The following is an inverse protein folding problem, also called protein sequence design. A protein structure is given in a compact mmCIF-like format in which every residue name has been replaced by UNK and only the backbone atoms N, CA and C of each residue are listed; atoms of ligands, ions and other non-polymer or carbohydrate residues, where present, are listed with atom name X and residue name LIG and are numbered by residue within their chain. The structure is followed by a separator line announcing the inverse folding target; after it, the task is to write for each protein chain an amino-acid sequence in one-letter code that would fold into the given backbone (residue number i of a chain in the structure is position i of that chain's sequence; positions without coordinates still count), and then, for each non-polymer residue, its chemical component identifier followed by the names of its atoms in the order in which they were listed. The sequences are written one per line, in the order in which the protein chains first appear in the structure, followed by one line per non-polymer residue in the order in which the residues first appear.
data_IF_484336543173
#
_entry.id   IF_484336543173
#
_cell.length_a   1.000
_cell.length_b   1.000
_cell.length_c   1.000
_cell.angle_alpha   90.00
_cell.angle_beta   90.00
_cell.angle_gamma   90.00
#
_symmetry.space_group_name_H-M   'P 1'
#
loop_
_entity.id
_entity.type
_entity.pdbx_description
1 polymer ?
#
# COMPACT_ATOMS: atom_id res chain seq x y z
N UNK A 1 -25.75 -4.31 -26.58
CA UNK A 1 -25.18 -3.04 -25.95
C UNK A 1 -23.79 -3.10 -25.99
N UNK A 2 -22.92 -3.88 -25.71
CA UNK A 2 -21.02 -3.74 -26.12
C UNK A 2 -20.51 -4.28 -27.50
N UNK A 3 -21.46 -4.65 -28.16
CA UNK A 3 -20.89 -5.84 -29.51
C UNK A 3 -19.61 -6.72 -29.30
N UNK A 4 -19.90 -7.33 -28.46
CA UNK A 4 -18.92 -8.36 -27.60
C UNK A 4 -18.73 -9.38 -27.38
N UNK A 5 -18.70 -10.33 -27.58
CA UNK A 5 -18.47 -11.63 -26.78
C UNK A 5 -17.84 -12.15 -25.99
N UNK A 6 -18.50 -12.76 -25.46
CA UNK A 6 -18.14 -13.06 -23.58
C UNK A 6 -17.69 -14.71 -23.70
N UNK A 7 -16.23 -15.06 -23.51
CA UNK A 7 -15.78 -15.88 -23.26
C UNK A 7 -15.77 -16.80 -21.86
N UNK A 8 -15.81 -17.94 -21.75
CA UNK A 8 -15.15 -18.51 -20.69
C UNK A 8 -13.85 -18.22 -20.85
N UNK A 9 -12.73 -18.17 -19.97
CA UNK A 9 -11.42 -18.42 -19.86
C UNK A 9 -11.03 -19.29 -19.03
N UNK A 10 -10.43 -19.96 -19.17
CA UNK A 10 -9.61 -21.82 -18.93
C UNK A 10 -8.73 -21.76 -19.29
N UNK A 11 -7.70 -22.08 -17.86
CA UNK A 11 -6.42 -21.97 -18.13
C UNK A 11 -5.43 -23.51 -18.24
N UNK A 12 -4.87 -23.88 -19.25
CA UNK A 12 -4.03 -25.06 -19.30
C UNK A 12 -3.93 -26.09 -18.76
N UNK A 13 -3.63 -25.29 -17.28
CA UNK A 13 -3.37 -26.16 -16.16
C UNK A 13 -4.41 -26.30 -15.04
N UNK A 14 -5.52 -25.79 -14.70
CA UNK A 14 -6.56 -25.81 -14.02
C UNK A 14 -8.03 -25.69 -14.28
N UNK A 15 -8.72 -25.94 -13.01
CA UNK A 15 -10.50 -25.95 -13.66
C UNK A 15 -11.03 -24.98 -12.94
N UNK A 16 -10.68 -23.54 -13.09
CA UNK A 16 -11.70 -22.59 -12.72
C UNK A 16 -11.93 -21.50 -13.91
N UNK A 17 -13.06 -21.35 -14.31
CA UNK A 17 -13.90 -21.25 -15.48
C UNK A 17 -14.27 -19.35 -14.94
N UNK A 18 -13.72 -18.46 -16.17
CA UNK A 18 -14.22 -17.17 -15.72
C UNK A 18 -14.62 -16.31 -16.74
N UNK A 19 -15.82 -15.54 -16.84
CA UNK A 19 -16.67 -14.84 -18.06
C UNK A 19 -15.88 -13.80 -18.07
N UNK A 20 -15.56 -13.05 -19.38
CA UNK A 20 -14.66 -12.12 -19.77
C UNK A 20 -14.97 -11.58 -21.31
N UNK A 21 -14.22 -10.71 -21.69
CA UNK A 21 -13.98 -10.32 -22.80
C UNK A 21 -12.57 -9.70 -23.05
N UNK A 22 -11.81 -10.03 -24.58
CA UNK A 22 -10.87 -9.16 -25.04
C UNK A 22 -11.13 -7.73 -25.31
N UNK A 23 -12.44 -7.16 -25.31
CA UNK A 23 -12.71 -6.12 -25.97
C UNK A 23 -14.34 -6.14 -26.11
N UNK A 24 -14.36 -4.74 -25.76
CA UNK A 24 -16.11 -3.98 -26.10
C UNK A 24 -16.02 -3.30 -26.78
N UNK A 25 -16.96 -2.69 -27.59
CA UNK A 25 -17.50 -1.22 -28.46
C UNK A 25 -19.07 -0.77 -27.72
N UNK A 26 -18.95 0.48 -27.71
CA UNK A 26 -20.05 1.58 -27.23
C UNK A 26 -20.74 1.74 -28.60
N UNK A 27 -21.85 2.40 -28.74
CA UNK A 27 -22.44 3.22 -29.65
C UNK A 27 -21.73 4.36 -29.95
N UNK A 28 -20.63 5.18 -30.69
CA UNK A 28 -20.01 5.72 -30.85
C UNK A 28 -20.27 7.36 -30.50
N UNK A 29 -21.95 7.40 -30.06
CA UNK A 29 -22.50 8.66 -29.42
C UNK A 29 -22.16 8.75 -27.99
N UNK A 30 -21.91 7.37 -27.70
CA UNK A 30 -22.09 7.11 -26.22
C UNK A 30 -20.32 6.76 -25.94
N UNK A 31 -19.45 6.98 -27.01
CA UNK A 31 -18.21 6.34 -26.26
C UNK A 31 -17.52 7.51 -25.62
N UNK A 32 -17.89 8.79 -25.84
CA UNK A 32 -17.37 10.40 -24.89
C UNK A 32 -17.50 10.47 -23.95
N UNK A 33 -18.46 9.45 -23.10
CA UNK A 33 -19.10 9.47 -22.08
C UNK A 33 -19.19 8.22 -21.13
N UNK A 34 -18.19 7.27 -21.82
CA UNK A 34 -18.27 6.22 -20.84
C UNK A 34 -16.56 5.89 -20.97
N UNK A 35 -16.05 6.50 -19.15
CA UNK A 35 -14.68 5.65 -19.82
C UNK A 35 -14.36 4.34 -19.49
N UNK A 36 -15.03 3.71 -18.86
CA UNK A 36 -14.96 2.03 -18.83
C UNK A 36 -16.36 1.61 -18.07
N UNK A 37 -16.12 -0.01 -18.83
CA UNK A 37 -17.40 -0.95 -18.42
C UNK A 37 -16.56 -1.92 -17.43
N UNK A 38 -16.07 -2.20 -16.25
CA UNK A 38 -16.06 -3.41 -15.74
C UNK A 38 -17.41 -4.50 -15.33
N UNK A 39 -17.11 -5.70 -14.81
CA UNK A 39 -15.48 -6.25 -14.89
C UNK A 39 -15.90 -6.93 -16.51
N UNK A 40 -15.06 -6.63 -17.30
CA UNK A 40 -15.19 -6.53 -18.64
C UNK A 40 -13.95 -7.25 -19.14
N UNK A 41 -13.24 -6.22 -19.08
CA UNK A 41 -11.77 -6.36 -19.59
C UNK A 41 -10.16 -6.76 -18.79
N UNK A 42 -10.88 -6.50 -17.08
CA UNK A 42 -9.64 -6.42 -15.93
C UNK A 42 -9.71 -8.22 -15.83
N UNK A 43 -8.52 -8.44 -15.79
CA UNK A 43 -8.02 -9.73 -15.69
C UNK A 43 -6.86 -9.36 -14.45
N UNK A 44 -6.76 -8.74 -13.68
CA UNK A 44 -5.69 -8.54 -12.58
C UNK A 44 -5.81 -9.46 -11.03
N UNK A 45 -5.71 -9.14 -10.02
CA UNK A 45 -5.39 -10.09 -8.98
C UNK A 45 -4.95 -9.46 -7.70
N UNK A 46 -5.54 -8.72 -7.05
CA UNK A 46 -5.09 -8.02 -5.70
C UNK A 46 -4.52 -8.94 -5.03
N UNK A 47 -3.61 -9.16 -4.40
CA UNK A 47 -2.88 -9.71 -2.78
C UNK A 47 -2.38 -8.90 -2.43
N UNK A 48 -2.61 -9.19 -0.71
CA UNK A 48 -1.85 -8.90 0.21
C UNK A 48 -0.58 -8.65 0.22
N UNK A 49 -0.50 -7.25 0.46
CA UNK A 49 1.52 -6.96 0.34
C UNK A 49 2.05 -6.93 1.66
N UNK A 50 1.45 -8.27 1.80
CA UNK A 50 2.74 -8.92 3.04
C UNK A 50 3.45 -10.07 2.75
N UNK A 51 4.81 -10.22 3.06
CA UNK A 51 5.61 -10.83 2.47
C UNK A 51 5.48 -12.61 2.08
N UNK A 52 5.36 -13.06 1.00
CA UNK A 52 4.79 -14.56 1.17
C UNK A 52 6.19 -15.79 1.45
N UNK A 53 6.94 -14.94 0.94
CA UNK A 53 8.67 -15.73 1.87
C UNK A 53 8.92 -15.76 3.24
N UNK A 54 8.33 -14.78 3.77
CA UNK A 54 7.95 -14.90 5.49
C UNK A 54 6.64 -15.88 5.71
N UNK A 55 6.36 -16.60 5.53
CA UNK A 55 5.52 -17.70 6.08
C UNK A 55 5.13 -16.89 7.40
N UNK A 56 3.70 -16.89 7.61
CA UNK A 56 3.42 -16.61 9.12
C UNK A 56 4.10 -17.85 10.23
N UNK A 57 4.96 -17.20 11.30
CA UNK A 57 5.84 -18.25 11.82
C UNK A 57 4.70 -17.69 13.50
N UNK A 58 4.05 -18.81 13.90
CA UNK A 58 4.07 -18.53 15.66
C UNK A 58 4.99 -17.77 16.36
N UNK A 59 4.72 -16.70 16.89
CA UNK A 59 5.78 -16.19 17.80
C UNK A 59 6.45 -17.42 18.61
N UNK A 60 7.58 -16.97 19.04
CA UNK A 60 8.23 -17.87 20.24
C UNK A 60 8.15 -16.86 21.37
N UNK A 61 8.25 -17.36 22.65
CA UNK A 61 8.24 -16.54 24.15
C UNK A 61 9.39 -15.79 23.94
N UNK A 62 10.10 -16.02 23.24
CA UNK A 62 11.72 -15.35 23.35
C UNK A 62 11.34 -14.07 22.27
N UNK A 63 10.47 -14.44 21.55
CA UNK A 63 10.32 -13.04 20.01
C UNK A 63 9.08 -12.27 21.17
N UNK A 64 8.28 -12.62 21.61
CA UNK A 64 7.22 -11.77 22.34
C UNK A 64 7.60 -10.66 23.48
N UNK A 65 9.18 -11.21 24.27
CA UNK A 65 10.28 -10.43 25.01
C UNK A 65 10.97 -9.57 25.00
N UNK A 66 11.27 -9.69 23.65
CA UNK A 66 12.68 -9.34 22.59
C UNK A 66 12.61 -7.63 22.66
N UNK A 67 13.76 -7.39 22.84
CA UNK A 67 14.08 -5.88 22.33
C UNK A 67 13.72 -5.53 21.05
N UNK A 68 13.45 -3.99 20.62
CA UNK A 68 13.30 -3.40 19.16
C UNK A 68 14.05 -3.79 18.34
N UNK A 69 15.56 -4.13 18.78
CA UNK A 69 16.38 -4.73 17.76
C UNK A 69 15.65 -6.26 17.38
N UNK A 70 14.90 -6.96 18.11
CA UNK A 70 14.26 -8.16 17.06
C UNK A 70 13.35 -8.55 16.74
N UNK A 71 12.26 -7.31 17.53
CA UNK A 71 11.21 -7.84 17.94
C UNK A 71 10.33 -6.14 16.99
N UNK A 72 9.49 -5.82 16.24
CA UNK A 72 8.60 -4.56 15.99
C UNK A 72 7.94 -4.86 17.07
N UNK A 73 7.07 -3.86 18.02
CA UNK A 73 5.80 -3.82 18.48
C UNK A 73 5.47 -1.82 18.46
N UNK A 74 4.70 -1.63 18.68
CA UNK A 74 3.88 0.17 18.90
C UNK A 74 4.96 0.95 19.56
N UNK A 75 6.03 0.37 20.44
CA UNK A 75 6.59 1.25 21.22
C UNK A 75 8.34 1.26 20.77
N UNK A 76 8.23 0.48 19.80
CA UNK A 76 9.49 0.15 19.25
C UNK A 76 9.39 1.11 18.37
N UNK A 77 8.31 1.26 17.44
CA UNK A 77 8.07 2.24 15.77
C UNK A 77 8.01 3.83 16.78
N UNK A 78 7.18 3.81 18.31
CA UNK A 78 7.43 5.30 18.75
C UNK A 78 8.65 5.70 19.21
N UNK A 79 9.46 4.92 19.75
CA UNK A 79 10.94 5.15 19.66
C UNK A 79 11.91 5.78 18.66
N UNK A 80 11.82 4.71 17.44
CA UNK A 80 12.08 4.90 16.49
C UNK A 80 12.47 6.18 15.42
N UNK A 81 10.46 6.38 15.45
CA UNK A 81 10.92 7.62 14.72
C UNK A 81 10.35 8.94 15.74
N UNK A 82 10.41 8.82 16.69
CA UNK A 82 9.85 9.78 17.69
C UNK A 82 8.33 10.92 17.61
N UNK A 83 7.55 9.58 17.58
CA UNK A 83 5.48 9.60 17.54
C UNK A 83 5.95 9.63 18.90
N UNK A 84 5.62 11.05 19.68
CA UNK A 84 5.30 10.96 20.58
C UNK A 84 3.92 10.36 21.74
N UNK A 85 4.15 10.40 22.82
CA UNK A 85 2.59 9.87 23.78
C UNK A 85 1.58 10.72 23.94
N UNK A 86 1.43 12.00 23.18
CA UNK A 86 0.20 13.21 23.56
C UNK A 86 -1.08 12.49 23.10
N UNK A 87 -2.02 11.97 23.92
CA UNK A 87 -3.37 11.67 23.84
C UNK A 87 -4.11 13.16 23.26
N UNK A 88 -4.48 12.71 21.70
CA UNK A 88 -5.38 13.53 21.01
C UNK A 88 -6.84 13.08 20.89
N UNK A 89 -7.77 13.78 21.35
CA UNK A 89 -9.03 13.70 21.59
C UNK A 89 -9.82 13.13 20.01
N UNK A 90 -10.59 12.28 19.86
CA UNK A 90 -11.56 11.79 18.88
C UNK A 90 -12.38 12.83 18.24
N UNK A 91 -11.97 12.80 17.00
CA UNK A 91 -11.92 14.15 16.14
C UNK A 91 -12.50 13.72 15.14
N UNK A 92 -13.79 13.87 14.41
CA UNK A 92 -14.38 13.41 13.14
C UNK A 92 -13.48 14.08 12.06
N UNK A 93 -12.84 15.10 11.97
CA UNK A 93 -12.01 15.68 10.72
C UNK A 93 -10.75 14.69 10.65
N UNK A 94 -10.83 13.84 11.38
CA UNK A 94 -9.22 13.04 11.21
C UNK A 94 -9.76 11.61 11.41
N UNK A 95 -10.63 11.19 11.20
CA UNK A 95 -11.11 9.62 11.27
C UNK A 95 -9.65 8.78 9.99
N UNK A 96 -9.41 7.59 11.12
CA UNK A 96 -8.04 6.96 10.22
C UNK A 96 -9.13 5.54 9.63
N UNK A 97 -8.71 5.80 8.19
CA UNK A 97 -9.45 4.25 7.29
C UNK A 97 -8.32 3.52 7.05
N UNK A 98 -8.79 2.02 7.24
CA UNK A 98 -8.29 0.88 6.82
C UNK A 98 -8.96 0.03 5.71
N UNK A 99 -8.70 -0.04 4.34
CA UNK A 99 -8.86 -0.94 3.75
C UNK A 99 -9.01 -2.20 4.01
N UNK A 100 -10.09 -2.87 4.26
CA UNK A 100 -10.25 -4.51 3.56
C UNK A 100 -10.63 -5.34 2.90
N UNK A 101 -9.51 -6.58 1.83
CA UNK A 101 -10.27 -6.97 0.89
C UNK A 101 -9.94 -8.36 1.00
N UNK A 102 -10.19 -9.15 0.46
CA UNK A 102 -9.97 -10.90 0.61
C UNK A 102 -10.10 -11.60 1.25
N UNK A 103 -11.72 -10.91 2.12
CA UNK A 103 -12.30 -12.09 3.19
C UNK A 103 -11.32 -11.51 4.41
N UNK A 104 -10.36 -11.17 4.81
CA UNK A 104 -9.71 -10.67 5.92
C UNK A 104 -10.88 -10.18 6.29
N UNK A 105 -10.36 -10.02 7.58
CA UNK A 105 -11.37 -9.60 8.81
C UNK A 105 -10.59 -9.48 9.61
N UNK A 106 -10.60 -7.80 10.10
CA UNK A 106 -10.06 -7.19 11.35
C UNK A 106 -10.82 -7.72 12.67
N UNK A 107 -10.04 -8.63 13.43
CA UNK A 107 -10.89 -9.20 14.41
C UNK A 107 -11.12 -8.67 15.94
N UNK A 108 -11.87 -8.25 16.43
CA UNK A 108 -12.47 -7.39 17.36
C UNK A 108 -11.58 -8.36 18.48
N UNK A 109 -11.46 -9.52 18.96
CA UNK A 109 -10.83 -10.09 20.14
C UNK A 109 -9.06 -10.34 19.99
N UNK A 110 -9.27 -10.97 18.55
CA UNK A 110 -7.24 -10.18 18.33
C UNK A 110 -6.82 -9.08 18.95
N UNK A 111 -7.02 -7.39 18.49
CA UNK A 111 -7.06 -6.32 18.56
C UNK A 111 -6.77 -5.98 20.18
N UNK A 112 -8.11 -6.13 21.06
CA UNK A 112 -8.42 -5.76 22.58
C UNK A 112 -7.13 -6.48 22.75
N UNK A 113 -6.76 -8.45 22.91
CA UNK A 113 -5.76 -8.94 23.30
C UNK A 113 -4.13 -8.60 22.97
N UNK A 114 -3.90 -7.86 21.79
CA UNK A 114 -2.99 -6.84 21.09
C UNK A 114 -3.12 -5.58 21.80
N UNK A 115 -3.98 -5.19 22.45
CA UNK A 115 -3.99 -3.38 22.79
C UNK A 115 -2.90 -3.97 24.61
N UNK A 116 -4.02 -5.07 24.96
CA UNK A 116 -3.46 -5.29 26.29
C UNK A 116 -1.94 -5.62 26.49
N UNK A 117 -1.51 -6.37 25.30
CA UNK A 117 -0.24 -6.50 25.23
C UNK A 117 1.00 -5.40 25.13
N UNK A 118 0.45 -4.68 24.05
CA UNK A 118 1.55 -3.84 23.43
C UNK A 118 0.98 -2.51 22.94
N UNK A 119 0.09 -2.34 24.05
CA UNK A 119 -0.28 -0.81 23.81
C UNK A 119 -1.24 -0.43 24.82
N UNK A 120 -0.70 -0.76 26.03
CA UNK A 120 -1.27 -0.56 27.14
C UNK A 120 -1.76 0.58 28.01
N UNK A 121 -1.36 1.77 27.43
CA UNK A 121 -2.39 3.18 27.18
C UNK A 121 -3.30 3.15 26.40
N UNK A 122 -3.90 2.47 25.47
CA UNK A 122 -4.53 2.53 24.44
C UNK A 122 -5.92 1.25 24.64
N UNK A 123 -5.86 0.76 25.97
CA UNK A 123 -6.72 -0.53 25.99
C UNK A 123 -8.28 -0.20 25.64
N UNK A 124 -8.73 1.17 25.43
CA UNK A 124 -9.98 1.76 25.49
C UNK A 124 -10.53 1.86 24.03
N UNK A 125 -9.02 2.00 23.16
CA UNK A 125 -9.65 2.11 21.58
C UNK A 125 -10.34 0.56 20.91
N UNK A 126 -10.81 1.16 19.99
CA UNK A 126 -12.14 0.50 18.80
C UNK A 126 -12.15 1.24 18.18
N UNK A 127 -12.57 0.09 17.12
CA UNK A 127 -12.80 0.17 15.10
C UNK A 127 -14.09 0.18 15.10
N UNK A 128 -14.53 0.72 14.09
CA UNK A 128 -15.93 0.82 13.40
C UNK A 128 -15.75 0.30 12.05
N UNK A 129 -16.98 -1.22 11.54
CA UNK A 129 -16.08 -1.76 10.44
C UNK A 129 -17.62 -1.32 9.38
N UNK A 130 -17.38 -0.87 8.33
CA UNK A 130 -18.20 -0.74 7.17
C UNK A 130 -17.98 -1.68 6.26
N UNK A 131 -19.51 -1.86 6.11
CA UNK A 131 -19.45 -2.55 4.83
C UNK A 131 -19.93 -2.36 3.18
N UNK A 132 -19.07 -2.84 2.22
CA UNK A 132 -18.94 -1.73 0.91
C UNK A 132 -19.37 -3.00 0.47
N UNK A 133 -20.26 -2.83 -0.64
CA UNK A 133 -20.29 -3.95 -1.75
C UNK A 133 -20.51 -5.52 -0.98
N UNK A 134 -20.99 -5.65 0.13
CA UNK A 134 -22.05 -6.88 0.98
C UNK A 134 -20.21 -7.36 1.47
N UNK A 135 -19.40 -6.76 1.51
CA UNK A 135 -18.22 -7.23 2.35
C UNK A 135 -18.79 -7.09 3.52
N UNK A 136 -18.05 -8.63 4.44
CA UNK A 136 -18.49 -9.13 5.41
C UNK A 136 -17.66 -8.89 6.61
N UNK A 137 -17.86 -9.26 7.80
CA UNK A 137 -17.22 -8.81 9.35
C UNK A 137 -17.28 -10.76 9.72
N UNK A 138 -16.89 -11.93 9.18
CA UNK A 138 -16.96 -12.97 10.31
C UNK A 138 -15.20 -12.96 10.67
N UNK A 139 -16.23 -12.97 12.69
CA UNK A 139 -15.34 -12.30 13.78
C UNK A 139 -14.80 -13.60 14.09
N UNK A 140 -15.35 -14.62 13.54
CA UNK A 140 -15.18 -16.38 13.63
C UNK A 140 -14.77 -17.19 12.71
N UNK A 141 -14.14 -16.19 11.52
CA UNK A 141 -13.97 -17.17 10.39
C UNK A 141 -12.58 -18.07 10.55
N UNK A 142 -12.63 -19.09 9.77
CA UNK A 142 -11.15 -20.05 10.23
C UNK A 142 -10.14 -19.63 9.11
N UNK A 143 -11.00 -18.96 8.18
CA UNK A 143 -9.52 -18.23 7.46
C UNK A 143 -8.94 -17.10 7.91
N UNK A 144 -7.39 -16.93 7.31
CA UNK A 144 -6.57 -16.30 7.16
C UNK A 144 -7.07 -14.56 7.31
N UNK A 145 -6.47 -13.79 8.70
CA UNK A 145 -6.94 -12.46 8.35
C UNK A 145 -6.05 -11.50 9.12
N UNK A 146 -4.98 -12.06 8.51
CA UNK A 146 -3.64 -11.70 9.27
C UNK A 146 -3.20 -10.19 9.19
N UNK A 147 -3.76 -10.37 7.57
CA UNK A 147 -3.18 -8.65 6.82
C UNK A 147 -4.30 -7.69 7.70
N UNK A 148 -5.75 -7.95 7.53
CA UNK A 148 -6.69 -6.72 8.26
C UNK A 148 -6.05 -6.68 9.47
N UNK A 149 -5.86 -7.22 10.45
CA UNK A 149 -5.14 -7.40 11.82
C UNK A 149 -4.27 -6.77 11.87
N UNK A 150 -2.95 -7.11 11.34
CA UNK A 150 -1.97 -6.31 11.34
C UNK A 150 -2.10 -4.57 10.93
N UNK A 151 -3.13 -4.42 9.87
CA UNK A 151 -3.28 -3.12 9.47
C UNK A 151 -4.01 -2.15 10.74
N UNK A 152 -5.30 -3.13 11.79
CA UNK A 152 -5.64 -2.08 12.54
C UNK A 152 -4.83 -2.23 13.84
N UNK A 153 -4.12 -3.21 14.29
CA UNK A 153 -3.11 -3.31 15.42
C UNK A 153 -2.14 -2.51 15.26
N UNK A 154 -1.93 -2.04 14.27
CA UNK A 154 -0.35 -0.94 14.47
C UNK A 154 -1.27 0.49 14.08
N UNK A 155 -2.01 0.63 13.14
CA UNK A 155 -2.29 1.93 12.53
C UNK A 155 -3.14 2.64 13.91
N UNK A 156 -3.94 2.10 14.26
CA UNK A 156 -5.49 2.52 15.24
C UNK A 156 -4.47 2.66 16.75
N UNK A 157 -3.45 2.20 18.08
CA UNK A 157 -2.46 2.23 18.53
C UNK A 157 -1.33 3.31 18.60
N UNK A 158 -0.73 3.21 17.24
CA UNK A 158 0.19 4.42 16.68
C UNK A 158 -0.23 5.47 16.45
N UNK A 159 -1.74 6.13 16.30
CA UNK A 159 -2.39 7.28 15.87
C UNK A 159 -3.17 7.83 16.93
N UNK A 160 -3.13 7.05 18.17
CA UNK A 160 -3.51 7.99 19.48
C UNK A 160 -4.89 8.44 19.49
N UNK A 161 -6.03 8.32 20.08
CA UNK A 161 -7.24 8.16 19.91
C UNK A 161 -8.30 8.58 18.98
N UNK A 162 -7.79 7.75 17.81
CA UNK A 162 -8.84 8.12 16.65
C UNK A 162 -10.05 7.39 16.20
N UNK A 163 -10.81 8.23 15.28
CA UNK A 163 -11.93 7.61 14.84
C UNK A 163 -11.93 6.44 14.13
N UNK A 164 -11.63 5.17 14.47
CA UNK A 164 -11.04 4.34 13.15
C UNK A 164 -12.15 3.52 12.54
N UNK A 165 -12.11 3.12 11.04
CA UNK A 165 -13.07 3.13 10.41
C UNK A 165 -12.49 1.74 9.56
N UNK A 166 -12.49 0.26 10.10
CA UNK A 166 -12.59 -0.87 8.94
C UNK A 166 -12.87 -0.95 7.75
N UNK A 167 -13.05 -0.68 6.66
CA UNK A 167 -14.23 -0.64 5.06
C UNK A 167 -13.81 -2.33 4.47
N UNK A 168 -14.24 -3.00 4.84
CA UNK A 168 -14.63 -4.48 4.53
C UNK A 168 -15.15 -4.40 3.38
N UNK A 169 -14.69 -4.69 1.89
CA UNK A 169 -15.31 -4.50 0.83
C UNK A 169 -14.99 -5.90 0.31
N UNK A 170 -16.25 -5.89 -0.14
CA UNK A 170 -16.79 -7.34 -0.84
C UNK A 170 -16.64 -7.14 -2.35
N UNK A 171 -16.82 -7.81 -3.25
CA UNK A 171 -16.39 -8.06 -5.13
C UNK A 171 -15.27 -8.75 -4.90
N UNK A 172 -15.63 -10.00 -5.89
CA UNK A 172 -15.00 -10.64 -6.44
C UNK A 172 -14.95 -10.51 -8.11
N UNK A 173 -13.81 -10.15 -9.16
CA UNK A 173 -13.84 -10.19 -10.20
C UNK A 173 -12.63 -11.52 -10.14
N UNK A 174 -13.10 -11.86 -11.89
CA UNK A 174 -11.96 -13.33 -11.91
C UNK A 174 -10.63 -12.67 -12.01
N UNK A 175 -9.64 -13.65 -12.13
CA UNK A 175 -8.21 -13.51 -12.38
C UNK A 175 -7.43 -13.41 -13.68
N UNK A 176 -6.97 -12.96 -14.50
CA UNK A 176 -5.35 -13.76 -14.79
C UNK A 176 -4.05 -13.99 -14.08
N UNK A 177 -3.48 -14.96 -14.01
CA UNK A 177 -2.33 -15.31 -13.21
C UNK A 177 -1.07 -14.33 -13.91
N UNK A 178 -0.12 -14.14 -13.27
CA UNK A 178 0.84 -14.20 -13.27
C UNK A 178 2.05 -15.15 -13.26
N UNK A 179 2.86 -15.50 -13.56
CA UNK A 179 3.60 -16.66 -13.60
C UNK A 179 4.26 -17.12 -12.02
N UNK A 180 4.02 -16.08 -11.60
CA UNK A 180 4.31 -16.19 -9.89
C UNK A 180 3.57 -16.50 -9.12
N UNK A 181 1.67 -16.29 -9.41
CA UNK A 181 0.23 -16.51 -8.78
C UNK A 181 -0.62 -16.86 -9.48
N UNK A 182 -0.08 -18.43 -9.31
CA UNK A 182 -1.49 -19.28 -10.64
C UNK A 182 -2.30 -19.78 -9.62
N UNK A 183 -3.02 -19.76 -8.48
CA UNK A 183 -4.41 -20.30 -7.83
C UNK A 183 -5.75 -19.15 -8.36
N UNK A 184 -6.50 -19.46 -9.03
CA UNK A 184 -7.76 -18.85 -8.92
C UNK A 184 -8.98 -19.11 -8.54
N UNK A 185 -8.55 -20.08 -7.38
CA UNK A 185 -9.74 -20.08 -5.96
C UNK A 185 -9.56 -18.69 -5.53
N UNK A 186 -8.62 -17.73 -5.65
CA UNK A 186 -8.57 -16.53 -4.84
C UNK A 186 -8.58 -15.86 -6.07
N UNK A 187 -9.83 -15.70 -6.72
CA UNK A 187 -10.54 -14.55 -7.32
C UNK A 187 -10.60 -13.18 -6.53
N UNK A 188 -10.02 -12.30 -6.63
CA UNK A 188 -9.95 -10.75 -6.16
C UNK A 188 -10.01 -9.28 -6.79
N UNK A 189 -10.51 -9.32 -7.75
CA UNK A 189 -10.39 -8.09 -8.90
C UNK A 189 -12.13 -7.41 -8.68
N UNK A 190 -11.57 -5.90 -8.52
CA UNK A 190 -12.35 -5.07 -8.32
C UNK A 190 -12.97 -5.08 -6.78
N UNK A 191 -12.68 -4.68 -6.12
CA UNK A 191 -12.68 -3.96 -4.78
C UNK A 191 -12.31 -2.11 -4.31
N UNK A 192 -11.19 -1.55 -5.14
CA UNK A 192 -10.73 -0.28 -5.65
C UNK A 192 -12.32 0.41 -6.16
N UNK A 193 -12.86 -0.02 -7.41
CA UNK A 193 -13.51 0.68 -7.57
C UNK A 193 -14.95 1.19 -6.83
N UNK A 194 -15.69 -0.07 -6.53
CA UNK A 194 -16.34 -0.24 -5.39
C UNK A 194 -16.23 0.65 -3.72
N UNK A 195 -14.82 0.72 -3.23
CA UNK A 195 -14.51 1.09 -2.32
C UNK A 195 -14.76 2.71 -2.64
N UNK A 196 -13.60 3.08 -3.74
CA UNK A 196 -13.57 4.73 -4.49
C UNK A 196 -14.95 4.98 -4.60
N UNK A 197 -16.06 4.39 -4.79
CA UNK A 197 -17.43 4.95 -5.76
C UNK A 197 -18.04 5.23 -4.33
N UNK A 198 -17.80 4.27 -3.26
CA UNK A 198 -18.75 4.12 -2.03
C UNK A 198 -17.98 5.87 -1.07
N UNK A 199 -16.43 5.71 -1.17
CA UNK A 199 -15.85 7.00 -0.35
C UNK A 199 -16.26 8.57 -0.72
N UNK A 200 -16.24 8.46 -2.52
CA UNK A 200 -16.60 9.39 -3.09
C UNK A 200 -18.23 9.92 -2.98
N UNK A 201 -18.69 8.88 -2.67
CA UNK A 201 -20.13 9.16 -2.44
C UNK A 201 -20.54 9.93 -1.21
N UNK A 202 -19.40 9.66 -0.08
CA UNK A 202 -19.80 10.32 1.50
C UNK A 202 -19.72 11.59 1.35
N UNK A 203 -20.51 12.39 2.34
CA UNK A 203 -20.14 13.48 2.84
C UNK A 203 -18.87 14.10 3.80
N UNK A 204 -18.25 15.21 3.31
CA UNK A 204 -17.27 15.33 3.33
C UNK A 204 -16.37 14.82 5.51
N UNK A 205 -18.05 15.06 5.59
CA UNK A 205 -17.80 14.62 7.59
C UNK A 205 -17.58 13.34 7.51
N UNK A 206 -18.08 12.23 6.80
CA UNK A 206 -17.97 11.09 6.86
C UNK A 206 -16.37 10.48 6.11
N UNK A 207 -15.75 11.28 5.34
CA UNK A 207 -14.72 10.81 4.49
C UNK A 207 -13.57 10.20 5.36
N UNK A 208 -12.75 9.53 5.87
CA UNK A 208 -11.62 8.93 6.42
C UNK A 208 -10.45 10.70 5.83
N UNK A 209 -9.64 10.82 7.08
CA UNK A 209 -8.63 11.91 6.60
C UNK A 209 -7.35 11.29 5.84
N UNK A 210 -7.51 10.08 6.45
CA UNK A 210 -6.15 8.86 5.97
C UNK A 210 -6.86 7.39 6.15
N UNK A 211 -6.11 6.99 5.01
CA UNK A 211 -6.97 5.87 4.20
C UNK A 211 -5.64 5.14 4.21
N UNK A 212 -5.29 3.49 4.47
CA UNK A 212 -4.22 3.13 4.48
C UNK A 212 -4.42 1.95 3.86
N UNK A 213 -3.61 1.07 3.02
CA UNK A 213 -4.07 0.33 2.13
C UNK A 213 -2.68 -0.87 1.61
N UNK A 214 -2.91 -2.09 2.31
CA UNK A 214 -2.03 -3.18 2.34
C UNK A 214 -2.17 -3.66 1.10
N UNK A 215 -2.94 -3.54 -0.06
CA UNK A 215 -3.19 -4.39 -1.03
C UNK A 215 -2.39 -4.09 -2.19
N UNK A 216 -1.94 -4.63 -3.58
CA UNK A 216 -1.55 -4.60 -4.69
C UNK A 216 -1.56 -5.65 -5.41
N UNK A 217 -1.18 -4.96 -7.04
CA UNK A 217 -0.86 -6.09 -7.80
C UNK A 217 -0.04 -5.20 -9.21
N UNK A 218 0.29 -6.46 -10.21
CA UNK A 218 1.21 -5.94 -11.06
C UNK A 218 0.53 -4.98 -11.58
N UNK A 219 0.76 -3.42 -12.22
CA UNK A 219 0.49 -2.68 -13.46
C UNK A 219 0.19 -4.12 -14.46
N UNK A 220 1.50 -4.08 -14.76
CA UNK A 220 0.86 -4.92 -16.14
C UNK A 220 -0.21 -5.80 -16.47
N UNK A 221 -0.87 -6.48 -15.25
CA UNK A 221 -1.72 -7.30 -15.00
C UNK A 221 -3.30 -6.71 -15.47
N UNK A 222 -3.22 -4.93 -15.68
CA UNK A 222 -4.18 -4.19 -15.87
C UNK A 222 -4.10 -3.45 -17.05
N UNK A 223 -5.92 -3.29 -17.50
CA UNK A 223 -5.84 -2.39 -18.19
C UNK A 223 -5.62 -0.83 -18.33
N UNK A 224 -4.95 -0.50 -19.07
CA UNK A 224 -4.79 0.85 -19.17
C UNK A 224 -5.96 1.91 -18.16
N UNK A 225 -7.29 2.08 -19.64
CA UNK A 225 -8.57 2.34 -18.87
C UNK A 225 -8.89 2.60 -17.28
N UNK A 226 -8.46 0.91 -16.69
CA UNK A 226 -9.14 0.59 -15.44
C UNK A 226 -7.59 1.75 -14.50
N UNK A 227 -6.28 1.66 -14.76
CA UNK A 227 -5.26 1.96 -14.41
C UNK A 227 -5.62 3.71 -13.83
N UNK A 228 -5.95 4.34 -15.21
CA UNK A 228 -6.53 5.77 -15.70
C UNK A 228 -7.88 5.87 -14.81
N UNK A 229 -8.65 5.17 -14.54
CA UNK A 229 -9.96 5.41 -13.96
C UNK A 229 -9.84 5.71 -12.78
N UNK A 230 -8.97 4.36 -11.86
CA UNK A 230 -8.75 4.39 -10.41
C UNK A 230 -8.16 5.64 -10.04
N UNK A 231 -7.16 5.13 -10.71
CA UNK A 231 -6.05 6.64 -10.14
C UNK A 231 -6.57 8.36 -10.51
N UNK A 232 -7.66 8.45 -11.55
CA UNK A 232 -8.44 9.61 -11.52
C UNK A 232 -9.24 9.27 -10.26
N UNK A 233 -10.23 8.21 -9.87
CA UNK A 233 -10.83 8.23 -8.66
C UNK A 233 -9.80 8.83 -7.10
N UNK A 234 -8.41 8.05 -7.16
CA UNK A 234 -7.90 8.38 -6.10
C UNK A 234 -7.37 9.72 -6.13
N UNK A 235 -7.56 10.81 -6.95
CA UNK A 235 -6.74 12.42 -7.41
C UNK A 235 -8.24 12.94 -6.63
N UNK A 236 -9.75 12.80 -7.09
CA UNK A 236 -10.63 13.04 -6.60
C UNK A 236 -10.86 12.88 -5.31
N UNK A 237 -10.73 11.98 -4.35
CA UNK A 237 -10.66 11.63 -3.59
C UNK A 237 -9.35 12.49 -2.56
N UNK A 238 -8.46 12.52 -2.88
CA UNK A 238 -7.05 12.97 -2.66
C UNK A 238 -7.51 14.90 -2.49
N UNK A 239 -8.37 15.32 -3.53
CA UNK A 239 -8.64 16.43 -3.84
C UNK A 239 -9.41 17.11 -2.51
N UNK A 240 -10.27 16.06 -2.45
CA UNK A 240 -11.22 16.42 -1.11
C UNK A 240 -10.58 16.47 0.36
N UNK A 241 -9.28 16.05 0.31
CA UNK A 241 -8.07 16.35 1.77
C UNK A 241 -8.19 14.83 2.46
N UNK A 242 -8.24 13.98 1.57
CA UNK A 242 -7.43 12.41 2.34
C UNK A 242 -6.30 11.94 1.65
N UNK A 243 -6.07 11.66 3.26
CA UNK A 243 -4.44 11.16 2.57
C UNK A 243 -4.24 9.74 2.10
N UNK A 244 -4.24 9.36 1.03
CA UNK A 244 -4.03 7.81 0.53
C UNK A 244 -3.10 7.08 0.49
N UNK A 245 -2.62 6.12 0.72
CA UNK A 245 -1.25 5.57 1.06
C UNK A 245 -1.89 4.14 0.35
N UNK A 246 -0.62 3.63 0.04
CA UNK A 246 -0.74 2.49 -0.37
C UNK A 246 0.58 1.86 0.00
N UNK A 247 0.90 0.20 0.11
CA UNK A 247 2.30 -0.80 0.34
C UNK A 247 3.03 -0.73 -1.02
N UNK A 248 3.80 -0.03 -1.12
CA UNK A 248 4.77 -0.16 -2.78
C UNK A 248 4.83 -1.96 -3.11
N UNK A 249 4.68 -2.44 -2.21
CA UNK A 249 5.16 -4.22 -2.81
C UNK A 249 5.99 -4.91 -2.70
N UNK A 250 6.16 -6.20 -2.25
CA UNK A 250 6.84 -7.13 -1.65
C UNK A 250 7.96 -7.70 -2.50
N UNK A 251 8.44 -7.60 -3.78
CA UNK A 251 8.89 -8.08 -4.26
C UNK A 251 9.94 -7.24 -5.03
N UNK A 252 10.42 -6.58 -4.68
CA UNK A 252 11.70 -5.33 -5.15
C UNK A 252 11.25 -4.87 -6.56
N UNK A 253 11.88 -4.88 -7.69
CA UNK A 253 11.75 -4.56 -9.21
C UNK A 253 10.69 -5.30 -9.81
N UNK A 254 10.59 -6.36 -9.04
CA UNK A 254 8.91 -6.82 -9.32
C UNK A 254 9.60 -8.70 -9.45
N UNK A 255 7.97 -9.68 -9.71
CA UNK A 255 8.10 -11.03 -9.44
C UNK A 255 9.43 -11.87 -10.17
N UNK A 256 8.56 -11.68 -11.78
CA UNK A 256 8.90 -12.54 -13.15
C UNK A 256 10.04 -11.63 -13.74
N UNK A 257 10.10 -10.43 -13.49
CA UNK A 257 10.74 -9.42 -14.16
C UNK A 257 10.54 -9.83 -15.82
N UNK A 258 9.35 -10.29 -16.55
CA UNK A 258 9.16 -10.45 -17.87
C UNK A 258 7.53 -10.04 -18.31
N UNK A 259 7.73 -9.29 -19.93
CA UNK A 259 6.32 -8.40 -19.90
C UNK A 259 5.32 -10.01 -20.39
N UNK A 260 4.29 -9.41 -20.11
CA UNK A 260 3.25 -10.10 -20.43
C UNK A 260 2.77 -9.90 -21.85
N UNK A 261 2.82 -9.13 -22.75
CA UNK A 261 2.38 -8.29 -24.15
C UNK A 261 2.60 -9.79 -25.15
N UNK A 262 2.79 -11.16 -24.98
CA UNK A 262 3.52 -12.09 -25.40
C UNK A 262 5.06 -11.79 -26.46
N UNK A 263 5.90 -11.14 -25.99
CA UNK A 263 7.37 -10.99 -26.43
C UNK A 263 8.30 -11.72 -24.95
N UNK A 264 7.71 -11.70 -24.49
CA UNK A 264 8.34 -12.01 -23.05
C UNK A 264 9.68 -11.79 -22.76
N UNK A 265 10.11 -10.60 -23.01
CA UNK A 265 11.13 -9.80 -22.80
C UNK A 265 11.39 -9.32 -21.44
N UNK A 266 12.61 -9.22 -21.40
CA UNK A 266 12.72 -8.76 -19.88
C UNK A 266 12.48 -7.54 -19.21
N UNK A 267 11.96 -7.06 -18.43
CA UNK A 267 11.21 -5.89 -17.93
C UNK A 267 11.07 -5.41 -16.25
N UNK A 268 11.50 -4.59 -15.83
CA UNK A 268 10.93 -4.51 -13.87
C UNK A 268 9.73 -4.52 -14.13
N UNK A 269 8.66 -4.72 -13.35
CA UNK A 269 7.07 -5.10 -12.68
C UNK A 269 7.05 -3.70 -11.95
N UNK A 270 6.50 -2.70 -11.86
CA UNK A 270 6.17 -1.33 -10.90
C UNK A 270 4.51 -2.57 -10.76
N UNK A 271 4.27 -2.12 -9.57
CA UNK A 271 3.16 -2.60 -8.56
C UNK A 271 2.13 -1.12 -8.35
N UNK A 272 0.78 -1.86 -8.52
CA UNK A 272 -0.59 -0.98 -8.67
C UNK A 272 -1.16 -1.39 -7.41
N UNK A 273 -1.54 -0.68 -6.65
CA UNK A 273 -1.77 1.02 -6.98
C UNK A 273 -0.84 1.74 -6.56
N UNK A 274 0.43 1.57 -5.84
CA UNK A 274 1.89 2.66 -5.48
C UNK A 274 2.09 3.06 -6.44
N UNK A 275 2.14 2.67 -8.07
CA UNK A 275 2.85 3.39 -8.86
C UNK A 275 1.68 4.55 -9.84
N UNK A 276 0.65 4.94 -9.01
CA UNK A 276 -0.21 5.83 -9.14
C UNK A 276 -0.12 7.36 -8.72
N UNK A 277 0.36 8.32 -9.20
CA UNK A 277 0.61 9.50 -8.98
C UNK A 277 -0.35 10.36 -8.37
N UNK A 278 -1.36 9.72 -7.82
CA UNK A 278 -2.06 10.45 -6.75
C UNK A 278 -2.15 9.78 -5.25
N UNK A 279 -1.40 8.55 -5.26
CA UNK A 279 -1.23 8.04 -3.62
C UNK A 279 -0.13 7.98 -3.12
N UNK A 280 0.52 8.14 -2.01
CA UNK A 280 1.60 8.06 -1.39
C UNK A 280 1.99 6.72 -1.13
N UNK A 281 3.48 5.85 -1.71
CA UNK A 281 3.94 4.66 -1.69
C UNK A 281 4.22 4.52 -0.59
N UNK A 282 4.34 3.57 0.13
CA UNK A 282 5.29 3.30 1.20
C UNK A 282 5.97 2.51 0.76
N UNK A 283 7.28 2.05 1.16
CA UNK A 283 8.20 0.97 1.18
C UNK A 283 8.18 0.53 2.68
N UNK A 284 9.52 -0.21 2.96
CA UNK A 284 9.52 -0.99 3.87
C UNK A 284 11.52 -0.63 4.08
N UNK A 285 11.58 -0.54 5.65
CA UNK A 285 13.05 -0.72 6.09
C UNK A 285 13.37 -1.86 6.93
N UNK A 286 14.06 -1.97 7.19
CA UNK A 286 14.82 -2.75 9.09
C UNK A 286 15.66 -2.35 10.08
N UNK A 287 15.91 -2.51 10.90
CA UNK A 287 17.10 -2.34 12.10
C UNK A 287 16.54 -0.57 12.48
N UNK A 288 17.40 -0.34 13.25
CA UNK A 288 17.13 1.12 14.59
C UNK A 288 18.44 1.54 13.67
N UNK A 289 19.68 1.34 14.42
CA UNK A 289 20.51 2.51 14.72
C UNK A 289 22.11 1.35 13.52
N UNK A 290 22.14 1.29 12.34
CA UNK A 290 21.63 1.85 11.69
C UNK A 290 19.99 1.25 11.38
N UNK A 291 18.92 1.81 10.50
CA UNK A 291 18.05 1.96 9.63
C UNK A 291 18.69 1.18 8.25
N UNK A 292 18.28 0.54 7.96
CA UNK A 292 18.47 -0.01 6.11
C UNK A 292 17.11 -0.25 5.66
N UNK A 293 17.29 -0.05 4.13
CA UNK A 293 16.42 -0.96 3.28
C UNK A 293 16.14 -2.52 3.73
N UNK A 294 15.33 -2.64 3.60
CA UNK A 294 14.45 -4.24 3.39
C UNK A 294 14.76 -4.80 1.68
N UNK A 295 15.21 -5.65 1.28
CA UNK A 295 15.30 -6.38 0.19
C UNK A 295 14.32 -7.10 -0.44
N UNK A 296 12.85 -6.69 0.07
CA UNK A 296 12.09 -7.15 -0.83
C UNK A 296 11.29 -5.70 -0.93
N UNK A 297 11.63 -4.73 -0.25
CA UNK A 297 10.84 -3.19 -0.51
C UNK A 297 10.43 -3.18 -1.87
N UNK A 298 9.01 -2.96 -2.65
CA UNK A 298 9.02 -3.05 -4.07
C UNK A 298 9.57 -1.28 -4.23
N UNK A 299 9.86 -0.97 -5.36
CA UNK A 299 9.77 0.09 -5.90
C UNK A 299 10.05 -0.38 -7.31
N UNK A 300 10.45 1.15 -8.10
CA UNK A 300 10.53 1.05 -9.36
C UNK A 300 10.03 2.34 -10.09
N UNK A 301 9.75 2.25 -11.29
CA UNK A 301 9.19 3.19 -12.10
C UNK A 301 7.63 2.28 -13.02
N UNK A 302 6.80 3.07 -13.07
CA UNK A 302 5.35 3.23 -14.04
C UNK A 302 5.67 3.16 -15.36
N UNK A 303 5.16 2.40 -15.83
CA UNK A 303 5.16 1.80 -17.00
C UNK A 303 3.90 2.53 -18.05
N UNK A 304 3.02 2.91 -16.87
CA UNK A 304 1.52 3.76 -17.44
C UNK A 304 1.46 5.19 -16.81
N UNK A 305 1.93 6.07 -15.62
CA UNK A 305 2.23 7.33 -15.77
C UNK A 305 2.91 7.60 -15.58
N UNK A 306 3.11 9.02 -16.65
CA UNK A 306 4.80 9.77 -16.37
C UNK A 306 4.05 10.50 -15.01
N UNK A 307 6.03 11.00 -14.95
CA UNK A 307 6.40 11.16 -13.81
C UNK A 307 5.89 12.61 -14.02
N UNK A 308 5.29 12.96 -12.30
CA UNK A 308 4.52 14.02 -12.18
C UNK A 308 5.58 14.71 -11.65
N UNK A 309 4.89 16.02 -11.73
CA UNK A 309 6.17 17.26 -11.63
C UNK A 309 6.90 17.53 -9.82
N UNK A 310 5.94 17.21 -8.97
CA UNK A 310 6.79 17.43 -7.72
C UNK A 310 7.82 16.41 -7.39
N UNK A 311 7.73 15.53 -8.47
CA UNK A 311 9.52 15.14 -7.92
C UNK A 311 10.00 14.75 -9.28
N UNK A 312 9.94 15.58 -10.02
CA UNK A 312 11.02 15.66 -10.94
C UNK A 312 12.05 15.87 -10.67
N UNK A 313 12.36 16.51 -9.94
CA UNK A 313 13.88 17.04 -8.99
C UNK A 313 14.82 15.89 -8.67
N UNK A 314 13.83 14.92 -7.45
CA UNK A 314 14.25 13.91 -6.97
C UNK A 314 14.73 12.99 -7.68
N UNK A 315 13.63 12.88 -8.49
CA UNK A 315 13.86 11.57 -9.27
C UNK A 315 15.22 11.37 -10.42
N UNK A 316 15.15 13.17 -11.35
CA UNK A 316 16.11 12.93 -12.07
C UNK A 316 17.70 13.20 -11.09
N UNK A 317 17.75 13.39 -9.94
CA UNK A 317 18.86 13.47 -9.18
C UNK A 317 19.31 11.63 -9.28
N UNK A 318 18.35 10.64 -9.24
CA UNK A 318 18.47 9.21 -8.99
C UNK A 318 18.79 9.02 -10.37
N UNK A 319 18.16 9.09 -11.17
CA UNK A 319 18.41 8.56 -12.70
C UNK A 319 19.92 9.08 -13.00
N UNK A 320 20.36 10.62 -12.61
CA UNK A 320 21.73 11.13 -12.75
C UNK A 320 23.06 9.89 -12.10
N UNK A 321 22.46 9.45 -10.84
CA UNK A 321 23.16 8.36 -10.14
C UNK A 321 23.33 7.22 -10.76
N UNK A 322 22.15 6.40 -10.87
CA UNK A 322 22.20 5.13 -11.19
C UNK A 322 22.83 5.17 -12.67
N UNK A 323 22.55 6.47 -13.96
CA UNK A 323 23.81 6.13 -15.22
C UNK A 323 22.61 4.86 -16.07
N UNK A 324 23.70 4.14 -16.24
CA UNK A 324 23.16 3.47 -17.38
C UNK A 324 23.03 1.61 -16.98
N UNK A 325 22.82 1.91 -15.42
CA UNK A 325 22.13 0.68 -15.07
C UNK A 325 21.33 0.12 -14.75
N UNK A 326 20.73 -1.03 -15.44
CA UNK A 326 19.36 -1.34 -15.79
C UNK A 326 18.36 -0.76 -17.28
N UNK A 327 19.48 0.23 -17.70
CA UNK A 327 19.02 0.60 -19.13
C UNK A 327 18.28 -0.70 -20.23
N UNK A 328 17.18 -0.32 -20.53
CA UNK A 328 15.54 -0.81 -21.36
C UNK A 328 15.26 -1.83 -19.87
N UNK A 329 15.26 -2.04 -19.00
CA UNK A 329 14.56 -2.80 -17.95
C UNK A 329 13.65 -2.03 -17.30
N UNK A 330 13.49 -0.84 -17.49
CA UNK A 330 12.24 0.37 -16.40
C UNK A 330 12.14 1.48 -17.38
N UNK A 331 11.02 2.14 -17.10
CA UNK A 331 10.59 3.58 -17.90
C UNK A 331 11.33 4.85 -16.84
N UNK A 332 12.29 5.38 -17.41
CA UNK A 332 12.89 6.08 -17.27
C UNK A 332 11.86 7.74 -17.00
N UNK A 333 11.47 7.66 -17.50
CA UNK A 333 9.96 8.91 -17.53
C UNK A 333 8.75 8.60 -16.95
N UNK A 334 8.75 7.16 -16.07
CA UNK A 334 7.74 6.91 -15.63
C UNK A 334 7.67 7.82 -14.01
N UNK A 335 6.36 7.34 -13.67
CA UNK A 335 6.39 7.69 -11.89
C UNK A 335 7.06 6.63 -11.43
N UNK A 336 8.30 7.23 -10.40
CA UNK A 336 8.92 6.60 -9.45
C UNK A 336 8.85 6.35 -7.97
N UNK A 337 8.54 5.45 -7.58
CA UNK A 337 7.99 5.06 -6.27
C UNK A 337 8.80 3.69 -5.48
N UNK A 338 8.59 4.06 -4.14
CA UNK A 338 7.96 4.26 -3.00
C UNK A 338 8.33 6.34 -2.78
N UNK A 339 7.20 6.76 -1.92
CA UNK A 339 7.16 8.08 -1.89
C UNK A 339 8.10 8.17 -0.30
N UNK A 340 7.56 7.53 0.56
CA UNK A 340 8.03 7.37 1.82
C UNK A 340 8.94 5.73 2.50
N UNK A 341 9.17 5.15 3.88
CA UNK A 341 9.53 4.63 4.31
C UNK A 341 9.34 4.22 5.69
N UNK A 342 8.85 2.96 6.09
CA UNK A 342 8.83 2.40 7.86
C UNK A 342 9.60 1.53 8.20
N UNK A 343 9.31 0.83 9.27
CA UNK A 343 10.42 -0.93 9.35
C UNK A 343 8.93 -1.40 8.35
N UNK A 344 9.35 -2.74 8.04
CA UNK A 344 8.62 -3.48 7.37
C UNK A 344 8.81 -5.26 7.77
N UNK A 345 9.54 -5.15 8.83
CA UNK A 345 10.20 -6.87 9.56
C UNK A 345 10.05 -6.79 11.05
N UNK A 346 9.69 -8.61 11.05
CA UNK A 346 9.94 -8.62 12.44
C UNK A 346 8.37 -7.99 13.25
N UNK A 347 7.30 -7.73 13.00
CA UNK A 347 6.29 -7.23 13.18
C UNK A 347 5.43 -8.55 14.28
N UNK A 348 5.43 -8.54 15.26
CA UNK A 348 4.27 -9.30 16.17
C UNK A 348 2.76 -9.05 15.80
N UNK A 349 1.85 -10.14 15.11
CA UNK A 349 0.60 -9.32 15.22
C UNK A 349 -0.86 -10.75 16.22
N UNK A 350 -1.54 -10.73 16.40
CA UNK A 350 -2.67 -11.57 16.91
C UNK A 350 -3.32 -12.14 15.61
N UNK A 351 -3.75 -12.99 15.63
CA UNK A 351 -4.21 -13.32 14.97
C UNK A 351 -4.80 -15.10 15.06
N UNK A 352 -6.34 -15.20 15.10
CA UNK A 352 -7.08 -16.45 15.31
C UNK A 352 -6.76 -16.66 16.90
N UNK A 353 -6.31 -15.85 18.16
CA UNK A 353 -6.00 -15.89 19.43
C UNK A 353 -4.21 -16.17 19.19
N UNK A 354 -3.57 -16.76 18.21
CA UNK A 354 -2.17 -17.22 17.79
C UNK A 354 -1.04 -15.59 17.82
N UNK A 355 -0.14 -15.50 18.27
CA UNK A 355 0.78 -14.49 18.26
C UNK A 355 1.81 -15.00 16.77
N UNK A 356 1.70 -13.89 16.15
CA UNK A 356 2.33 -14.39 15.10
C UNK A 356 3.32 -13.29 14.03
N UNK A 357 4.44 -14.11 13.86
CA UNK A 357 5.40 -13.07 13.22
C UNK A 357 5.41 -12.49 11.70
N UNK A 358 5.69 -11.43 12.03
CA UNK A 358 4.77 -10.78 10.01
C UNK A 358 5.92 -10.04 9.43
N UNK A 359 5.51 -9.50 8.02
CA UNK A 359 6.57 -8.02 7.76
C UNK A 359 6.20 -8.21 6.39
N UNK A 360 6.13 -7.76 5.50
CA UNK A 360 6.28 -6.77 4.39
C UNK A 360 5.77 -5.53 3.87
N UNK A 361 5.72 -4.97 3.43
CA UNK A 361 5.27 -3.46 3.25
C UNK A 361 3.77 -2.77 3.43
N UNK A 362 3.01 -3.59 3.55
CA UNK A 362 1.77 -3.99 4.45
C UNK A 362 2.27 -3.81 5.61
N UNK A 363 3.13 -3.86 6.41
CA UNK A 363 3.29 -3.30 7.78
C UNK A 363 3.43 -2.10 7.81
N UNK A 364 5.02 -1.20 7.02
CA UNK A 364 5.02 -0.11 6.86
C UNK A 364 4.20 1.23 6.64
N UNK A 365 2.74 0.78 5.75
CA UNK A 365 1.91 1.57 5.54
C UNK A 365 0.74 2.39 6.59
N UNK A 366 0.32 0.74 7.91
CA UNK A 366 -0.32 1.83 8.74
C UNK A 366 0.73 2.17 9.65
N UNK A 367 1.76 2.48 10.12
CA UNK A 367 2.62 2.99 10.71
C UNK A 367 2.76 4.40 9.78
N UNK A 368 2.76 4.82 8.74
CA UNK A 368 2.96 5.96 7.81
C UNK A 368 1.01 6.49 8.08
N UNK A 369 0.21 5.92 8.21
CA UNK A 369 -0.91 6.20 8.14
C UNK A 369 -1.28 6.50 9.80
N UNK A 370 -0.60 6.53 10.72
CA UNK A 370 -0.63 6.93 11.67
C UNK A 370 0.56 7.83 12.16
N UNK A 371 1.00 7.74 11.75
CA UNK A 371 2.09 9.54 11.71
C UNK A 371 1.28 10.60 10.77
N UNK A 372 0.87 10.06 9.43
CA UNK A 372 -0.20 11.59 8.96
C UNK A 372 -1.33 11.62 9.83
N UNK A 373 -2.33 10.70 10.64
CA UNK A 373 -3.24 11.19 11.32
C UNK A 373 -2.69 11.84 12.41
N UNK A 374 -1.53 11.82 12.81
CA UNK A 374 -0.94 12.52 14.49
C UNK A 374 -0.55 13.55 13.56
N UNK A 375 -0.01 13.86 12.78
CA UNK A 375 0.36 15.28 11.80
C UNK A 375 -0.95 15.96 11.53
N UNK A 376 -2.42 15.82 11.27
CA UNK A 376 -3.78 15.92 11.35
C UNK A 376 -4.36 16.19 12.58
N UNK A 377 -4.13 15.54 13.80
CA UNK A 377 -4.18 16.05 14.94
C UNK A 377 -4.00 17.37 15.52
N UNK A 378 -2.25 17.06 15.23
CA UNK A 378 -1.55 18.44 15.62
C UNK A 378 -2.43 19.82 14.66
N UNK A 379 -2.23 19.36 13.38
CA UNK A 379 -2.41 20.79 12.45
C UNK A 379 -4.24 21.29 12.74
N UNK A 380 -4.80 20.10 13.19
CA UNK A 380 -6.59 20.54 13.91
C UNK A 380 -6.39 21.34 14.90
N UNK A 381 -5.71 21.05 15.97
CA UNK A 381 -5.64 21.39 16.99
C UNK A 381 -5.54 23.13 17.03
N UNK A 382 -4.70 23.45 15.78
CA UNK A 382 -4.46 24.87 15.51
C UNK A 382 -5.40 25.26 14.58
N UNK A 383 -6.48 24.83 14.29
CA UNK A 383 -7.24 25.13 13.38
C UNK A 383 -6.86 24.92 11.78
N UNK A 384 -5.94 24.47 11.75
CA UNK A 384 -5.63 24.25 10.09
C UNK A 384 -6.59 22.74 9.83
N UNK A 385 -6.74 22.86 7.75
CA UNK A 385 -6.76 21.70 7.41
C UNK A 385 -6.04 21.03 7.82
N UNK A 386 -6.49 19.39 7.31
CA UNK A 386 -5.73 17.86 7.19
C UNK A 386 -4.88 18.26 6.19
N UNK A 387 -3.62 17.26 6.31
CA UNK A 387 -2.46 16.98 5.12
C UNK A 387 -3.25 16.97 3.69
N UNK A 388 -4.18 15.49 3.79
CA UNK A 388 -4.97 15.68 1.97
C UNK A 388 -3.94 14.64 1.06
N UNK A 389 -3.58 15.53 0.27
CA UNK A 389 -3.02 14.53 -0.72
C UNK A 389 -1.09 15.22 -0.57
N UNK A 390 -0.34 14.12 0.25
CA UNK A 390 1.08 14.51 0.82
C UNK A 390 2.20 14.56 -0.21
N UNK A 391 1.63 13.82 -1.41
CA UNK A 391 3.21 13.97 -2.13
C UNK A 391 3.71 15.19 -3.00
N UNK A 392 2.72 16.11 -3.25
CA UNK A 392 3.88 17.55 -3.67
C UNK A 392 4.21 18.32 -2.32
N UNK A 393 3.89 18.03 -1.35
CA UNK A 393 4.20 18.96 0.19
C UNK A 393 5.57 17.56 0.59
N UNK A 394 5.45 16.49 0.73
CA UNK A 394 7.11 15.67 0.65
C UNK A 394 7.67 15.75 -0.06
N UNK A 395 7.76 16.18 -1.46
CA UNK A 395 8.59 16.66 -2.15
C UNK A 395 9.02 18.04 -2.13
N UNK A 396 8.80 18.66 -1.48
CA UNK A 396 8.88 20.34 -1.29
C UNK A 396 9.55 20.98 0.23
N UNK A 397 8.76 20.52 1.26
CA UNK A 397 9.00 21.15 2.70
C UNK A 397 9.05 20.01 3.25
N UNK A 398 8.07 19.09 3.34
CA UNK A 398 8.23 17.91 4.13
C UNK A 398 9.44 16.84 4.34
N UNK A 399 10.20 16.65 2.82
CA UNK A 399 11.81 16.29 2.90
C UNK A 399 12.47 15.94 4.17
N UNK A 400 12.79 17.07 4.91
CA UNK A 400 13.60 17.58 5.87
C UNK A 400 13.35 16.80 7.49
N UNK A 401 12.04 16.59 7.12
CA UNK A 401 10.88 16.10 8.43
C UNK A 401 11.80 14.28 8.17
N UNK A 402 11.92 13.86 7.00
CA UNK A 402 12.22 12.20 6.97
C UNK A 402 14.18 12.20 6.76
N UNK A 403 14.57 11.01 7.48
CA UNK A 403 15.86 10.21 7.48
C UNK A 403 15.78 9.56 6.39
N UNK A 404 16.78 10.13 6.04
CA UNK A 404 17.43 9.28 4.74
C UNK A 404 17.71 8.09 4.88
N UNK A 405 17.33 7.18 4.30
CA UNK A 405 18.12 5.88 4.35
C UNK A 405 18.92 5.54 2.94
N UNK A 406 20.35 5.85 3.15
CA UNK A 406 21.41 5.54 1.99
C UNK A 406 22.00 4.00 2.07
N UNK A 407 21.72 2.84 2.73
CA UNK A 407 22.11 1.57 3.28
C UNK A 407 21.11 0.51 2.58
N UNK A 408 21.63 -0.33 1.55
CA UNK A 408 20.82 -1.73 1.78
C UNK A 408 20.22 -1.86 -0.02
N UNK A 409 19.73 -2.19 -0.56
CA UNK A 409 19.31 -2.57 -2.08
C UNK A 409 18.32 -3.96 -1.67
N UNK A 410 17.46 -3.32 -2.55
CA UNK A 410 16.27 -4.48 -2.43
C UNK A 410 16.37 -5.04 -3.89
N UNK A 411 16.02 -6.42 -4.00
CA UNK A 411 15.65 -7.84 -4.60
C UNK A 411 14.64 -8.23 -5.38
N UNK A 412 14.53 -8.65 -7.01
CA UNK A 412 13.49 -9.41 -7.28
C UNK A 412 14.07 -10.07 -8.70
N UNK A 413 12.81 -10.44 -8.85
CA UNK A 413 12.92 -11.23 -10.19
C UNK A 413 13.45 -12.58 -9.98
N UNK A 414 12.66 -13.36 -9.26
CA UNK A 414 12.69 -14.67 -8.30
C UNK A 414 12.12 -15.82 -8.99
N UNK A 415 10.66 -15.20 -9.23
CA UNK A 415 10.18 -16.71 -10.15
C UNK A 415 9.86 -16.64 -11.23
N UNK A 416 10.36 -18.19 -12.07
CA UNK A 416 10.50 -17.83 -13.45
C UNK A 416 10.03 -19.41 -13.76
N UNK A 417 9.51 -19.78 -14.83
CA UNK A 417 9.14 -20.79 -16.04
C UNK A 417 10.13 -20.70 -17.51
N UNK A 418 11.09 -20.68 -17.04
CA UNK A 418 12.04 -20.20 -18.90
C UNK A 418 13.63 -19.46 -18.50
N UNK A 419 14.30 -19.47 -19.44
CA UNK A 419 15.96 -19.03 -19.87
C UNK A 419 15.77 -17.58 -19.61
N UNK A 420 15.15 -16.54 -19.45
CA UNK A 420 15.30 -15.32 -19.38
C UNK A 420 15.33 -14.99 -17.92
N UNK A 421 16.45 -13.98 -17.50
CA UNK A 421 16.70 -13.84 -16.11
C UNK A 421 17.24 -12.77 -15.97
N UNK A 422 16.73 -11.90 -15.22
CA UNK A 422 17.37 -10.28 -15.10
C UNK A 422 18.21 -10.61 -13.62
N UNK A 423 19.74 -10.73 -14.00
CA UNK A 423 20.68 -11.29 -13.25
C UNK A 423 21.07 -9.90 -11.63
N UNK A 424 21.04 -10.59 -10.99
CA UNK A 424 21.17 -9.84 -9.63
C UNK A 424 20.43 -8.22 -9.78
N UNK A 425 18.55 -8.29 -10.32
CA UNK A 425 17.74 -7.17 -10.05
C UNK A 425 17.84 -6.28 -8.67
N UNK A 426 17.68 -5.37 -8.85
CA UNK A 426 18.13 -4.66 -7.90
C UNK A 426 17.69 -2.85 -8.21
N UNK A 427 17.28 -2.37 -6.74
CA UNK A 427 17.20 -0.99 -6.52
C UNK A 427 18.08 -1.09 -5.48
N UNK A 428 18.80 0.11 -5.43
CA UNK A 428 19.94 0.95 -4.40
C UNK A 428 19.34 1.75 -3.05
N UNK A 429 19.20 1.20 -2.07
CA UNK A 429 19.35 2.68 -1.27
C UNK A 429 20.45 3.67 -1.48
N UNK A 430 19.65 5.30 -2.01
CA UNK A 430 21.05 5.85 -2.04
C UNK A 430 20.66 7.61 -1.36
N UNK A 431 21.95 8.36 -1.15
CA UNK A 431 21.18 10.00 -0.81
C UNK A 431 20.29 10.56 -1.70
N UNK A 432 19.72 10.74 -1.14
CA UNK A 432 18.11 11.79 -1.37
C UNK A 432 17.08 10.63 -1.51
N UNK A 433 16.06 10.41 -3.20
CA UNK A 433 15.07 9.91 -3.02
C UNK A 433 16.01 8.94 -4.10
N UNK A 434 15.44 7.45 -3.98
CA UNK A 434 15.66 5.80 -3.99
C UNK A 434 14.89 5.31 -4.36
N UNK A 435 14.27 4.14 -5.71
CA UNK A 435 13.22 3.35 -5.79
C UNK A 435 13.20 2.28 -5.00
N UNK A 436 13.35 2.80 -3.55
CA UNK A 436 13.28 1.71 -2.47
C UNK A 436 12.53 2.13 -1.20
N UNK A 437 13.47 3.19 -0.67
CA UNK A 437 12.42 3.75 0.52
C UNK A 437 12.11 5.41 0.19
N UNK A 438 12.29 5.68 -0.93
CA UNK A 438 11.59 7.26 -1.63
C UNK A 438 12.27 7.97 -0.70
N UNK A 439 11.75 9.08 0.21
CA UNK A 439 12.33 10.25 0.84
C UNK A 439 12.85 9.52 2.14
N UNK A 440 12.70 8.57 2.57
CA UNK A 440 13.15 7.69 3.32
C UNK A 440 11.82 7.62 5.03
N UNK A 441 12.32 7.63 5.84
CA UNK A 441 11.37 7.41 7.00
C UNK A 441 11.29 8.41 7.88
N UNK A 442 10.05 8.70 8.31
CA UNK A 442 9.69 9.76 9.42
C UNK A 442 10.10 10.27 10.53
N UNK A 443 11.05 11.40 10.92
CA UNK A 443 11.03 12.27 11.82
C UNK A 443 10.11 12.84 12.37
N UNK A 444 9.03 12.10 13.16
CA UNK A 444 7.64 12.94 13.62
C UNK A 444 7.64 14.15 14.05
N UNK A 445 8.84 14.49 15.57
CA UNK A 445 8.54 15.76 15.69
C UNK A 445 9.26 16.95 14.49
N UNK A 446 10.04 17.01 13.57
CA UNK A 446 10.55 17.76 12.82
C UNK A 446 9.06 17.77 11.49
N UNK A 447 8.22 16.55 11.31
CA UNK A 447 7.33 16.60 10.41
C UNK A 447 6.71 17.79 11.15
N UNK A 448 5.72 17.23 12.60
CA UNK A 448 5.08 18.14 13.12
C UNK A 448 5.15 19.80 12.57
N UNK A 449 7.00 19.95 13.15
CA UNK A 449 7.32 21.54 13.01
C UNK A 449 6.89 22.08 11.27
N UNK A 450 7.38 21.00 11.18
CA UNK A 450 6.97 21.39 9.34
C UNK A 450 5.52 21.69 8.84
N UNK A 451 4.60 20.59 9.33
CA UNK A 451 3.23 20.61 9.14
C UNK A 451 2.48 21.43 9.76
N UNK A 452 3.08 22.30 10.74
CA UNK A 452 2.52 23.74 11.19
C UNK A 452 2.74 24.88 10.77
N UNK A 453 3.98 25.09 10.11
CA UNK A 453 4.70 26.06 9.12
C UNK A 453 4.50 26.11 8.08
N UNK A 454 3.16 25.41 7.27
CA UNK A 454 3.06 25.42 5.89
C UNK A 454 1.93 26.07 5.75
N UNK A 455 1.64 27.16 6.20
CA UNK A 455 0.98 28.39 6.02
C UNK A 455 0.27 29.01 4.25
N UNK A 456 1.65 28.99 3.67
CA UNK A 456 2.30 29.52 2.56
C UNK A 456 2.50 28.26 1.55
N UNK A 457 1.92 27.46 1.08
CA UNK A 457 2.70 26.19 0.10
C UNK A 457 1.69 25.78 -0.89
#
# INVERSE_FOLDING_TARGET
MLKTEFFTFHQHDRQNLVIRTLGYSVPRNLHPHIQLIQPTTRFGSLIPQRRSAFKPKTATSGQLTASCGTTIIPDCLRDLYGIDNTTTRPEWRNRLGISGFLEQYARHTDFDEFLRQYAQSHTDANFSIVSINGGQDYQHSMSDSIEANLDVQYSIPLADEVLATFYSTGGRGPVVPEIAHPDPAESSNEPYLEQLHYLLNLPDEELPAVLSNSYGENEQSLPPSYLNATCSLFAQLGARGVSILFGSGDSGPGTSCMKNDGTKQSRFLPEYPASCPFVTSVGGTYGINPEREVSFSGGGFSEVFPRPQYQDQAVKGYLHHLGNRWNGLYNATGRGFPDLSAQATNFIVRDHGEWISVGGTSASTPVIAAVISRLNSARIAQGKPRMGFLNPWLYSHGQTGLRDIILGSSSGCKQNPGDVRVRNASWDATTGWDPVTGLGTPLFPTLVELALSDDHV
#
